data_IF_997555520547
#
_entry.id   IF_997555520547
#
_cell.length_a   1.000
_cell.length_b   1.000
_cell.length_c   1.000
_cell.angle_alpha   90.00
_cell.angle_beta   90.00
_cell.angle_gamma   90.00
#
_symmetry.space_group_name_H-M   'P 1'
#
loop_
_entity.id
_entity.type
_entity.pdbx_description
1 polymer ?
2 non-polymer ?
3 non-polymer ?
4 water ?
#
# COMPACT_ATOMS: atom_id res chain seq x y z
N UNK A 22 -21.25 12.59 -21.19
CA UNK A 22 -20.25 13.61 -21.50
C UNK A 22 -19.43 13.99 -20.27
N UNK A 23 -19.95 13.65 -19.07
CA UNK A 23 -19.34 13.90 -17.76
C UNK A 23 -18.01 13.17 -17.60
N UNK A 24 -17.09 13.75 -16.81
CA UNK A 24 -15.80 13.13 -16.62
C UNK A 24 -15.89 12.01 -15.59
N UNK A 25 -16.10 10.76 -16.06
CA UNK A 25 -16.15 9.56 -15.22
C UNK A 25 -14.77 8.90 -15.14
N UNK A 26 -14.40 8.34 -13.97
CA UNK A 26 -13.14 7.63 -13.82
C UNK A 26 -13.14 6.38 -14.69
N UNK A 27 -12.11 6.24 -15.52
CA UNK A 27 -11.95 5.12 -16.43
C UNK A 27 -10.80 4.19 -15.99
N UNK A 28 -10.74 2.98 -16.58
CA UNK A 28 -9.71 1.98 -16.32
C UNK A 28 -8.42 2.42 -17.01
N UNK A 29 -7.33 2.50 -16.23
CA UNK A 29 -6.01 2.96 -16.65
C UNK A 29 -5.50 2.45 -17.99
N UNK A 30 -4.85 3.36 -18.75
CA UNK A 30 -4.19 3.09 -20.03
C UNK A 30 -2.71 2.73 -19.75
N UNK A 31 -2.39 2.53 -18.45
CA UNK A 31 -1.08 2.19 -17.90
C UNK A 31 -0.85 0.67 -17.87
N UNK A 32 0.43 0.26 -17.77
CA UNK A 32 0.86 -1.14 -17.75
C UNK A 32 0.87 -1.74 -16.33
N UNK A 33 -0.32 -2.20 -15.88
CA UNK A 33 -0.67 -2.86 -14.61
C UNK A 33 0.46 -3.17 -13.59
N UNK A 34 1.50 -3.91 -14.03
CA UNK A 34 2.68 -4.35 -13.27
C UNK A 34 3.46 -3.23 -12.55
N UNK A 35 3.39 -2.01 -13.08
CA UNK A 35 4.07 -0.84 -12.54
C UNK A 35 3.27 -0.16 -11.42
N UNK A 36 2.00 -0.55 -11.26
CA UNK A 36 1.09 -0.01 -10.25
C UNK A 36 0.55 -1.07 -9.26
N UNK A 37 1.47 -1.87 -8.69
CA UNK A 37 1.18 -2.90 -7.68
C UNK A 37 2.05 -2.67 -6.44
N UNK A 38 1.45 -2.56 -5.25
CA UNK A 38 2.20 -2.42 -3.99
C UNK A 38 2.14 -3.73 -3.23
N UNK A 39 3.33 -4.26 -2.84
CA UNK A 39 3.47 -5.51 -2.09
C UNK A 39 3.64 -5.16 -0.61
N UNK A 40 2.83 -5.81 0.25
CA UNK A 40 2.81 -5.56 1.71
C UNK A 40 3.13 -6.82 2.47
N UNK A 41 3.84 -6.65 3.60
CA UNK A 41 4.33 -7.71 4.49
C UNK A 41 4.26 -7.17 5.93
N UNK A 42 3.02 -6.95 6.41
CA UNK A 42 2.70 -6.36 7.71
C UNK A 42 3.29 -7.08 8.91
N UNK A 43 3.48 -8.42 8.78
CA UNK A 43 4.08 -9.31 9.79
C UNK A 43 4.79 -10.47 9.07
N UNK A 44 5.70 -11.18 9.78
CA UNK A 44 6.43 -12.35 9.27
C UNK A 44 5.45 -13.45 8.77
N UNK A 45 5.77 -14.04 7.61
CA UNK A 45 5.00 -15.11 6.97
C UNK A 45 3.79 -14.65 6.18
N UNK A 46 3.66 -13.32 6.03
CA UNK A 46 2.56 -12.69 5.34
C UNK A 46 3.01 -11.74 4.26
N UNK A 47 2.36 -11.84 3.10
CA UNK A 47 2.57 -11.03 1.91
C UNK A 47 1.21 -10.81 1.27
N UNK A 48 0.96 -9.59 0.81
CA UNK A 48 -0.26 -9.24 0.09
C UNK A 48 0.06 -8.15 -0.94
N UNK A 49 -0.83 -7.96 -1.93
CA UNK A 49 -0.63 -6.94 -2.96
C UNK A 49 -1.91 -6.12 -3.18
N UNK A 50 -1.77 -4.93 -3.74
CA UNK A 50 -2.86 -4.02 -4.07
C UNK A 50 -2.55 -3.46 -5.45
N UNK A 51 -3.45 -3.63 -6.41
CA UNK A 51 -3.36 -3.05 -7.74
C UNK A 51 -3.96 -1.65 -7.49
N UNK A 52 -3.09 -0.65 -7.26
CA UNK A 52 -3.47 0.73 -6.94
C UNK A 52 -4.64 1.27 -7.77
N UNK A 53 -4.57 1.29 -9.13
CA UNK A 53 -5.69 1.83 -9.92
C UNK A 53 -7.03 1.18 -9.60
N UNK A 54 -7.05 -0.15 -9.34
CA UNK A 54 -8.27 -0.90 -9.00
C UNK A 54 -8.88 -0.39 -7.73
N UNK A 55 -8.09 -0.33 -6.65
CA UNK A 55 -8.52 0.19 -5.34
C UNK A 55 -9.09 1.60 -5.47
N UNK A 56 -8.44 2.48 -6.24
CA UNK A 56 -8.90 3.85 -6.41
C UNK A 56 -10.23 3.86 -7.15
N UNK A 57 -10.35 3.03 -8.20
CA UNK A 57 -11.53 2.88 -9.06
C UNK A 57 -12.70 2.35 -8.25
N UNK A 58 -12.51 1.25 -7.51
CA UNK A 58 -13.60 0.68 -6.68
C UNK A 58 -14.06 1.66 -5.59
N UNK A 59 -13.12 2.43 -5.03
CA UNK A 59 -13.41 3.42 -3.99
C UNK A 59 -14.15 4.63 -4.55
N UNK A 60 -13.80 5.05 -5.76
CA UNK A 60 -14.43 6.16 -6.48
C UNK A 60 -15.93 5.92 -6.62
N UNK A 61 -16.29 4.76 -7.23
CA UNK A 61 -17.66 4.36 -7.48
C UNK A 61 -18.46 4.09 -6.22
N UNK A 62 -17.76 3.69 -5.13
CA UNK A 62 -18.36 3.48 -3.80
C UNK A 62 -18.90 4.85 -3.33
N UNK A 63 -18.08 5.93 -3.45
CA UNK A 63 -18.50 7.27 -3.05
C UNK A 63 -19.60 7.84 -3.93
N UNK A 64 -19.53 7.55 -5.24
CA UNK A 64 -20.52 7.99 -6.21
C UNK A 64 -21.87 7.39 -5.84
N UNK A 65 -21.87 6.11 -5.44
CA UNK A 65 -23.09 5.39 -5.02
C UNK A 65 -23.71 6.05 -3.78
N UNK A 66 -22.91 6.37 -2.72
CA UNK A 66 -23.53 7.00 -1.55
C UNK A 66 -24.00 8.41 -1.84
N UNK A 67 -23.22 9.16 -2.64
CA UNK A 67 -23.61 10.52 -3.01
C UNK A 67 -24.93 10.57 -3.74
N UNK A 68 -25.19 9.56 -4.60
CA UNK A 68 -26.42 9.45 -5.37
C UNK A 68 -27.67 9.14 -4.54
N UNK A 69 -27.54 8.30 -3.49
CA UNK A 69 -28.68 7.90 -2.63
C UNK A 69 -28.94 8.86 -1.46
N UNK A 70 -27.94 9.69 -1.14
CA UNK A 70 -28.05 10.63 -0.03
C UNK A 70 -28.49 12.01 -0.51
N UNK A 71 -28.60 12.20 -1.83
CA UNK A 71 -29.04 13.49 -2.40
C UNK A 71 -30.46 13.79 -1.97
N UNK A 72 -31.36 12.81 -2.13
CA UNK A 72 -32.75 12.95 -1.76
C UNK A 72 -32.99 12.31 -0.40
N UNK A 73 -33.62 13.06 0.53
CA UNK A 73 -33.97 12.52 1.85
C UNK A 73 -34.80 11.20 1.79
N UNK A 74 -35.53 10.96 0.67
CA UNK A 74 -36.36 9.77 0.43
C UNK A 74 -35.62 8.51 -0.01
N UNK A 75 -34.32 8.59 -0.37
CA UNK A 75 -33.57 7.42 -0.83
C UNK A 75 -32.51 6.90 0.16
N UNK A 76 -32.45 7.51 1.37
CA UNK A 76 -31.50 7.14 2.42
C UNK A 76 -31.52 5.67 2.76
N UNK A 77 -32.69 5.04 2.60
CA UNK A 77 -32.96 3.62 2.84
C UNK A 77 -32.29 2.65 1.88
N UNK A 78 -31.75 3.18 0.76
CA UNK A 78 -31.04 2.39 -0.24
C UNK A 78 -29.64 1.91 0.22
N UNK A 79 -29.11 2.48 1.33
CA UNK A 79 -27.79 2.21 1.89
C UNK A 79 -27.49 0.74 2.18
N UNK A 80 -28.48 -0.01 2.67
CA UNK A 80 -28.31 -1.45 2.98
C UNK A 80 -28.03 -2.21 1.68
N UNK A 81 -28.79 -1.92 0.60
CA UNK A 81 -28.57 -2.53 -0.72
C UNK A 81 -27.15 -2.19 -1.21
N UNK A 82 -26.78 -0.88 -1.18
CA UNK A 82 -25.44 -0.39 -1.53
C UNK A 82 -24.35 -1.10 -0.72
N UNK A 83 -24.53 -1.20 0.62
CA UNK A 83 -23.58 -1.87 1.51
C UNK A 83 -23.43 -3.33 1.12
N UNK A 84 -24.55 -4.01 0.83
CA UNK A 84 -24.56 -5.41 0.44
C UNK A 84 -23.78 -5.61 -0.87
N UNK A 85 -24.03 -4.74 -1.86
CA UNK A 85 -23.40 -4.80 -3.18
C UNK A 85 -21.90 -4.59 -3.09
N UNK A 86 -21.48 -3.62 -2.26
CA UNK A 86 -20.06 -3.31 -2.06
C UNK A 86 -19.35 -4.48 -1.42
N UNK A 87 -19.97 -5.08 -0.39
CA UNK A 87 -19.45 -6.26 0.31
C UNK A 87 -19.29 -7.42 -0.69
N UNK A 88 -20.27 -7.59 -1.61
CA UNK A 88 -20.26 -8.65 -2.63
C UNK A 88 -19.06 -8.51 -3.58
N UNK A 89 -18.85 -7.30 -4.12
CA UNK A 89 -17.75 -6.89 -4.99
C UNK A 89 -16.40 -7.17 -4.31
N UNK A 90 -16.31 -6.86 -3.01
CA UNK A 90 -15.13 -7.08 -2.14
C UNK A 90 -14.77 -8.56 -2.06
N UNK A 91 -15.79 -9.43 -1.88
CA UNK A 91 -15.65 -10.88 -1.79
C UNK A 91 -15.21 -11.42 -3.15
N UNK A 92 -15.95 -11.05 -4.22
CA UNK A 92 -15.69 -11.45 -5.60
C UNK A 92 -14.26 -11.09 -6.03
N UNK A 93 -13.83 -9.86 -5.74
CA UNK A 93 -12.50 -9.38 -6.09
C UNK A 93 -11.44 -10.16 -5.30
N UNK A 94 -11.68 -10.37 -3.98
CA UNK A 94 -10.74 -11.12 -3.14
C UNK A 94 -10.68 -12.60 -3.50
N UNK A 95 -11.70 -13.09 -4.22
CA UNK A 95 -11.72 -14.47 -4.67
C UNK A 95 -10.75 -14.66 -5.87
N UNK A 96 -10.70 -13.66 -6.79
CA UNK A 96 -9.80 -13.65 -7.96
C UNK A 96 -8.37 -13.54 -7.50
N UNK A 97 -8.08 -12.59 -6.58
CA UNK A 97 -6.71 -12.44 -6.09
C UNK A 97 -6.19 -13.65 -5.29
N UNK A 98 -7.11 -14.49 -4.75
CA UNK A 98 -6.75 -15.71 -4.02
C UNK A 98 -6.29 -16.86 -4.95
N UNK A 99 -6.50 -16.70 -6.28
CA UNK A 99 -6.10 -17.67 -7.31
C UNK A 99 -4.59 -17.76 -7.45
N UNK A 100 -3.89 -16.73 -6.92
CA UNK A 100 -2.44 -16.60 -6.89
C UNK A 100 -1.87 -16.95 -5.51
N UNK A 101 -2.65 -17.62 -4.63
CA UNK A 101 -2.24 -17.97 -3.27
C UNK A 101 -1.11 -18.95 -3.16
N UNK A 102 -1.21 -20.13 -3.82
CA UNK A 102 -0.16 -21.14 -3.81
C UNK A 102 1.21 -20.55 -4.21
N UNK A 103 1.21 -19.82 -5.32
CA UNK A 103 2.36 -19.15 -5.91
C UNK A 103 2.87 -18.00 -5.01
N UNK A 104 1.95 -17.26 -4.36
CA UNK A 104 2.31 -16.21 -3.39
C UNK A 104 3.00 -16.87 -2.18
N UNK A 105 2.44 -18.00 -1.68
CA UNK A 105 2.95 -18.77 -0.55
C UNK A 105 4.37 -19.33 -0.83
N UNK A 106 4.63 -19.66 -2.12
CA UNK A 106 5.89 -20.15 -2.67
C UNK A 106 6.93 -19.02 -2.61
N UNK A 107 6.48 -17.77 -2.83
CA UNK A 107 7.35 -16.60 -2.72
C UNK A 107 7.73 -16.37 -1.24
N UNK A 108 6.75 -16.47 -0.31
CA UNK A 108 6.92 -16.32 1.15
C UNK A 108 7.98 -17.27 1.71
N UNK A 109 8.01 -18.52 1.21
CA UNK A 109 8.98 -19.55 1.60
C UNK A 109 10.39 -19.15 1.21
N UNK A 110 10.53 -18.53 0.02
CA UNK A 110 11.80 -18.05 -0.51
C UNK A 110 12.27 -16.84 0.29
N UNK A 111 11.36 -15.89 0.63
CA UNK A 111 11.70 -14.72 1.46
C UNK A 111 12.15 -15.18 2.84
N UNK A 112 11.49 -16.21 3.39
CA UNK A 112 11.83 -16.80 4.68
C UNK A 112 13.31 -17.22 4.66
N UNK A 113 13.74 -17.94 3.59
CA UNK A 113 15.11 -18.43 3.38
C UNK A 113 16.13 -17.30 3.29
N UNK A 114 15.83 -16.22 2.53
CA UNK A 114 16.72 -15.07 2.35
C UNK A 114 16.88 -14.27 3.63
N UNK A 115 15.83 -14.17 4.44
CA UNK A 115 15.81 -13.37 5.66
C UNK A 115 16.31 -14.10 6.89
N UNK A 116 16.16 -15.44 6.91
CA UNK A 116 16.59 -16.29 8.02
C UNK A 116 17.51 -17.43 7.50
N UNK A 117 18.75 -17.11 7.04
CA UNK A 117 19.65 -18.16 6.52
C UNK A 117 20.15 -19.17 7.55
N UNK A 118 20.06 -18.82 8.86
CA UNK A 118 20.36 -19.63 10.05
C UNK A 118 19.78 -18.94 11.30
N UNK A 119 19.46 -19.72 12.34
CA UNK A 119 18.87 -19.24 13.60
C UNK A 119 19.85 -18.37 14.42
N UNK A 120 19.43 -17.12 14.76
CA UNK A 120 20.24 -16.17 15.55
C UNK A 120 19.70 -15.97 16.99
N UNK A 121 18.88 -16.93 17.49
CA UNK A 121 18.22 -16.87 18.78
C UNK A 121 18.92 -17.47 19.99
N UNK A 122 19.95 -18.31 19.78
CA UNK A 122 20.69 -18.89 20.91
C UNK A 122 21.75 -17.89 21.40
N UNK A 123 21.45 -17.16 22.49
CA UNK A 123 22.32 -16.13 23.09
C UNK A 123 23.61 -16.72 23.69
N UNK A 124 23.58 -18.03 24.00
CA UNK A 124 24.71 -18.77 24.54
C UNK A 124 25.50 -19.46 23.40
N UNK A 125 25.30 -18.96 22.16
CA UNK A 125 25.97 -19.43 20.94
C UNK A 125 26.63 -18.24 20.25
N UNK A 126 27.98 -18.27 20.17
CA UNK A 126 28.81 -17.22 19.54
C UNK A 126 29.33 -17.68 18.13
N UNK A 127 28.66 -18.70 17.55
CA UNK A 127 28.96 -19.37 16.28
C UNK A 127 29.14 -18.45 15.06
N UNK A 128 30.31 -18.53 14.40
CA UNK A 128 30.61 -17.79 13.17
C UNK A 128 30.41 -18.73 11.98
N UNK A 129 29.44 -18.44 11.12
CA UNK A 129 29.07 -19.31 10.01
C UNK A 129 29.80 -19.12 8.68
N UNK A 130 31.15 -19.17 8.75
CA UNK A 130 32.05 -19.06 7.61
C UNK A 130 31.90 -20.25 6.64
N UNK A 131 31.22 -21.33 7.11
CA UNK A 131 30.94 -22.58 6.38
C UNK A 131 29.95 -22.38 5.24
N UNK A 132 29.11 -21.31 5.29
CA UNK A 132 28.09 -20.92 4.29
C UNK A 132 28.61 -19.66 3.51
N UNK A 133 29.01 -19.77 2.20
CA UNK A 133 28.98 -20.89 1.24
C UNK A 133 29.68 -22.19 1.64
N UNK A 170 24.35 -5.59 -4.76
CA UNK A 170 25.81 -5.71 -4.73
C UNK A 170 26.30 -6.88 -3.84
N UNK A 171 25.57 -8.02 -3.92
CA UNK A 171 25.80 -9.26 -3.15
C UNK A 171 27.16 -9.95 -3.45
N UNK A 172 27.60 -10.81 -2.54
CA UNK A 172 28.86 -11.55 -2.66
C UNK A 172 28.70 -13.07 -2.41
N UNK A 173 27.95 -13.45 -1.36
CA UNK A 173 27.71 -14.83 -0.95
C UNK A 173 27.01 -15.67 -2.03
N UNK A 174 27.71 -16.73 -2.52
CA UNK A 174 27.29 -17.69 -3.55
C UNK A 174 25.97 -18.38 -3.23
N UNK A 175 25.80 -18.85 -1.97
CA UNK A 175 24.58 -19.50 -1.53
C UNK A 175 23.40 -18.54 -1.44
N UNK A 176 23.66 -17.25 -1.09
CA UNK A 176 22.60 -16.23 -1.06
C UNK A 176 22.17 -15.91 -2.49
N UNK A 177 23.16 -15.77 -3.41
CA UNK A 177 22.99 -15.48 -4.84
C UNK A 177 22.11 -16.55 -5.55
N UNK A 178 22.19 -17.83 -5.10
CA UNK A 178 21.38 -18.94 -5.62
C UNK A 178 19.94 -18.79 -5.15
N UNK A 179 19.73 -18.46 -3.85
CA UNK A 179 18.42 -18.21 -3.24
C UNK A 179 17.78 -16.93 -3.84
N UNK A 180 18.63 -15.96 -4.25
CA UNK A 180 18.22 -14.69 -4.85
C UNK A 180 17.64 -14.83 -6.26
N UNK A 181 18.22 -15.72 -7.09
CA UNK A 181 17.75 -15.98 -8.46
C UNK A 181 16.38 -16.65 -8.43
N UNK A 182 16.13 -17.51 -7.41
CA UNK A 182 14.85 -18.19 -7.18
C UNK A 182 13.81 -17.12 -6.85
N UNK A 183 14.15 -16.20 -5.91
CA UNK A 183 13.32 -15.07 -5.52
C UNK A 183 12.89 -14.25 -6.73
N UNK A 184 13.82 -13.98 -7.67
CA UNK A 184 13.56 -13.19 -8.87
C UNK A 184 12.55 -13.87 -9.80
N UNK A 185 12.65 -15.21 -9.92
CA UNK A 185 11.73 -16.04 -10.71
C UNK A 185 10.37 -16.11 -9.98
N UNK A 186 10.37 -16.51 -8.70
CA UNK A 186 9.19 -16.63 -7.86
C UNK A 186 8.36 -15.33 -7.80
N UNK A 187 9.04 -14.14 -7.70
CA UNK A 187 8.41 -12.82 -7.72
C UNK A 187 7.79 -12.54 -9.10
N UNK A 188 8.57 -12.81 -10.19
CA UNK A 188 8.15 -12.63 -11.59
C UNK A 188 6.92 -13.46 -11.93
N UNK A 189 6.82 -14.69 -11.36
CA UNK A 189 5.68 -15.58 -11.57
C UNK A 189 4.41 -14.98 -10.96
N UNK A 190 4.53 -14.41 -9.72
CA UNK A 190 3.40 -13.78 -9.03
C UNK A 190 2.81 -12.62 -9.83
N UNK A 191 3.68 -11.75 -10.40
CA UNK A 191 3.29 -10.61 -11.24
C UNK A 191 2.58 -11.16 -12.49
N UNK A 192 3.09 -12.28 -13.06
CA UNK A 192 2.47 -12.90 -14.24
C UNK A 192 1.08 -13.42 -13.91
N UNK A 193 0.90 -14.02 -12.72
CA UNK A 193 -0.37 -14.54 -12.21
C UNK A 193 -1.38 -13.40 -12.05
N UNK A 194 -0.94 -12.25 -11.47
CA UNK A 194 -1.81 -11.08 -11.30
C UNK A 194 -2.20 -10.51 -12.68
N UNK A 195 -1.22 -10.43 -13.61
CA UNK A 195 -1.43 -9.97 -14.99
C UNK A 195 -2.33 -10.94 -15.78
N UNK A 196 -2.26 -12.25 -15.50
CA UNK A 196 -3.10 -13.25 -16.16
C UNK A 196 -4.56 -13.22 -15.72
N UNK A 197 -4.85 -12.63 -14.55
CA UNK A 197 -6.19 -12.52 -14.00
C UNK A 197 -6.80 -11.11 -14.19
N UNK A 198 -6.09 -10.24 -14.94
CA UNK A 198 -6.42 -8.85 -15.26
C UNK A 198 -7.86 -8.66 -15.74
N UNK A 199 -8.29 -9.42 -16.77
CA UNK A 199 -9.65 -9.29 -17.33
C UNK A 199 -10.73 -9.58 -16.31
N UNK A 200 -10.51 -10.62 -15.45
CA UNK A 200 -11.42 -11.01 -14.37
C UNK A 200 -11.55 -9.89 -13.35
N UNK A 201 -10.44 -9.15 -13.11
CA UNK A 201 -10.40 -7.98 -12.23
C UNK A 201 -11.15 -6.84 -12.91
N UNK A 202 -10.96 -6.65 -14.24
CA UNK A 202 -11.66 -5.60 -15.00
C UNK A 202 -13.18 -5.82 -14.99
N UNK A 203 -13.63 -7.07 -15.18
CA UNK A 203 -15.05 -7.45 -15.20
C UNK A 203 -15.75 -6.98 -13.91
N UNK A 204 -15.12 -7.24 -12.75
CA UNK A 204 -15.59 -6.85 -11.42
C UNK A 204 -15.61 -5.32 -11.29
N UNK A 205 -14.51 -4.66 -11.73
CA UNK A 205 -14.40 -3.20 -11.70
C UNK A 205 -15.54 -2.56 -12.50
N UNK A 206 -15.84 -3.11 -13.70
CA UNK A 206 -16.94 -2.63 -14.56
C UNK A 206 -18.31 -2.80 -13.94
N UNK A 207 -18.52 -3.88 -13.14
CA UNK A 207 -19.79 -4.11 -12.46
C UNK A 207 -20.01 -3.06 -11.36
N UNK A 208 -18.93 -2.65 -10.68
CA UNK A 208 -18.96 -1.60 -9.66
C UNK A 208 -19.19 -0.26 -10.37
N UNK A 209 -18.52 -0.04 -11.53
CA UNK A 209 -18.70 1.20 -12.31
C UNK A 209 -20.17 1.32 -12.76
N UNK A 210 -20.72 0.26 -13.40
CA UNK A 210 -22.09 0.21 -13.90
C UNK A 210 -23.16 0.45 -12.83
N UNK A 211 -22.90 0.01 -11.59
CA UNK A 211 -23.82 0.17 -10.46
C UNK A 211 -23.86 1.62 -10.02
N UNK A 212 -22.67 2.21 -9.79
CA UNK A 212 -22.51 3.59 -9.35
C UNK A 212 -23.12 4.56 -10.33
N UNK A 213 -22.83 4.35 -11.64
CA UNK A 213 -23.32 5.15 -12.77
C UNK A 213 -24.84 5.06 -12.92
N UNK A 214 -25.42 3.88 -12.66
CA UNK A 214 -26.86 3.71 -12.74
C UNK A 214 -27.56 4.50 -11.64
N UNK A 215 -27.00 4.50 -10.42
CA UNK A 215 -27.57 5.22 -9.29
C UNK A 215 -27.50 6.72 -9.55
N UNK A 216 -26.36 7.16 -10.09
CA UNK A 216 -26.03 8.53 -10.41
C UNK A 216 -26.92 9.14 -11.51
N UNK A 217 -27.43 8.30 -12.43
CA UNK A 217 -28.31 8.71 -13.52
C UNK A 217 -29.73 9.00 -13.00
N UNK A 218 -30.10 8.37 -11.86
CA UNK A 218 -31.39 8.54 -11.17
C UNK A 218 -31.40 9.77 -10.24
N UNK A 219 -30.26 10.47 -10.09
CA UNK A 219 -30.20 11.68 -9.25
C UNK A 219 -31.02 12.79 -9.90
N UNK A 220 -31.99 13.34 -9.14
CA UNK A 220 -32.93 14.37 -9.58
C UNK A 220 -33.16 15.43 -8.50
N UNK A 221 -33.44 16.67 -8.96
CA UNK A 221 -33.66 17.84 -8.12
C UNK A 221 -35.08 18.36 -8.22
N UNK A 222 -35.49 19.13 -7.20
CA UNK A 222 -36.76 19.83 -7.16
C UNK A 222 -36.77 20.85 -8.34
N UNK A 223 -35.65 21.56 -8.54
CA UNK A 223 -35.50 22.48 -9.65
C UNK A 223 -34.05 22.41 -10.12
N UNK A 224 -33.86 22.00 -11.38
CA UNK A 224 -32.52 21.85 -11.96
C UNK A 224 -31.69 23.10 -11.96
N UNK A 225 -32.30 24.27 -11.71
CA UNK A 225 -31.60 25.56 -11.66
C UNK A 225 -30.96 25.82 -10.32
N UNK A 226 -31.40 25.07 -9.30
CA UNK A 226 -30.88 25.24 -7.94
C UNK A 226 -31.01 23.95 -7.16
N UNK A 227 -30.20 22.96 -7.53
CA UNK A 227 -30.10 21.67 -6.89
C UNK A 227 -29.48 21.84 -5.51
N UNK A 228 -29.91 21.03 -4.56
CA UNK A 228 -29.42 20.98 -3.19
C UNK A 228 -28.12 20.19 -3.09
N UNK A 229 -27.31 20.46 -2.06
CA UNK A 229 -26.04 19.79 -1.80
C UNK A 229 -26.06 19.16 -0.41
N UNK A 230 -27.16 18.53 -0.02
CA UNK A 230 -27.25 17.91 1.30
C UNK A 230 -26.55 16.56 1.30
N UNK A 231 -26.57 15.90 0.13
CA UNK A 231 -25.96 14.60 -0.07
C UNK A 231 -24.46 14.67 0.12
N UNK A 232 -23.84 15.67 -0.50
CA UNK A 232 -22.40 15.95 -0.39
C UNK A 232 -22.09 16.26 1.07
N UNK A 233 -22.88 17.14 1.71
CA UNK A 233 -22.68 17.47 3.13
C UNK A 233 -22.80 16.21 3.99
N UNK A 234 -23.97 15.49 3.95
CA UNK A 234 -24.23 14.28 4.73
C UNK A 234 -23.14 13.22 4.56
N UNK A 235 -22.79 12.88 3.30
CA UNK A 235 -21.78 11.87 2.99
C UNK A 235 -20.43 12.23 3.59
N UNK A 236 -20.00 13.51 3.43
CA UNK A 236 -18.74 13.96 3.98
C UNK A 236 -18.72 13.75 5.49
N UNK A 237 -19.65 14.38 6.21
CA UNK A 237 -19.82 14.34 7.65
C UNK A 237 -19.76 12.93 8.22
N UNK A 238 -20.40 11.97 7.53
CA UNK A 238 -20.55 10.58 7.97
C UNK A 238 -19.53 9.58 7.46
N UNK A 239 -18.92 9.84 6.27
CA UNK A 239 -17.97 8.90 5.67
C UNK A 239 -16.50 9.35 5.59
N UNK A 240 -16.29 10.68 5.45
CA UNK A 240 -15.00 11.30 5.18
C UNK A 240 -14.38 12.04 6.36
N UNK A 241 -15.16 12.94 6.99
CA UNK A 241 -14.69 13.78 8.09
C UNK A 241 -13.87 13.07 9.15
N UNK A 242 -14.27 11.83 9.52
CA UNK A 242 -13.57 11.00 10.52
C UNK A 242 -12.15 10.71 10.09
N UNK A 243 -11.96 10.37 8.80
CA UNK A 243 -10.68 10.06 8.19
C UNK A 243 -9.78 11.28 8.10
N UNK A 244 -10.37 12.46 7.82
CA UNK A 244 -9.64 13.72 7.74
C UNK A 244 -9.03 14.05 9.11
N UNK A 245 -9.83 13.96 10.19
CA UNK A 245 -9.39 14.21 11.58
C UNK A 245 -8.34 13.21 12.05
N UNK A 246 -8.44 11.94 11.60
CA UNK A 246 -7.50 10.87 11.93
C UNK A 246 -6.13 11.23 11.34
N UNK A 247 -6.10 11.60 10.04
CA UNK A 247 -4.88 12.02 9.34
C UNK A 247 -4.27 13.27 10.03
N UNK A 248 -5.11 14.30 10.29
CA UNK A 248 -4.72 15.56 10.94
C UNK A 248 -4.12 15.40 12.36
N UNK A 249 -4.41 14.28 13.05
CA UNK A 249 -3.87 13.96 14.38
C UNK A 249 -2.50 13.23 14.27
N UNK A 250 -2.09 12.92 13.02
CA UNK A 250 -0.85 12.19 12.76
C UNK A 250 0.25 13.10 12.19
N UNK A 251 1.48 12.89 12.63
CA UNK A 251 2.59 13.67 12.09
C UNK A 251 3.24 12.81 11.04
N UNK A 252 2.72 12.86 9.81
CA UNK A 252 3.19 12.05 8.70
C UNK A 252 4.59 12.43 8.27
N UNK A 253 4.93 13.72 8.32
CA UNK A 253 6.26 14.19 7.96
C UNK A 253 7.34 13.73 8.95
N UNK A 254 7.01 13.70 10.26
CA UNK A 254 7.92 13.21 11.31
C UNK A 254 8.16 11.73 11.09
N UNK A 255 7.10 10.97 10.70
CA UNK A 255 7.25 9.53 10.40
C UNK A 255 8.31 9.31 9.34
N UNK A 256 8.28 10.15 8.27
CA UNK A 256 9.27 10.11 7.20
C UNK A 256 10.68 10.43 7.73
N UNK A 257 10.81 11.44 8.61
CA UNK A 257 12.12 11.82 9.17
C UNK A 257 12.71 10.66 9.97
N UNK A 258 11.90 10.02 10.80
CA UNK A 258 12.36 8.90 11.60
C UNK A 258 12.76 7.70 10.73
N UNK A 259 12.07 7.49 9.60
CA UNK A 259 12.38 6.40 8.67
C UNK A 259 13.68 6.68 7.93
N UNK A 260 13.86 7.93 7.49
CA UNK A 260 15.08 8.41 6.83
C UNK A 260 16.29 8.12 7.75
N UNK A 261 16.17 8.47 9.05
CA UNK A 261 17.25 8.26 10.03
C UNK A 261 17.56 6.78 10.16
N UNK A 262 16.55 5.92 10.26
CA UNK A 262 16.72 4.47 10.36
C UNK A 262 17.55 3.96 9.18
N UNK A 263 17.19 4.40 7.96
CA UNK A 263 17.83 3.99 6.72
C UNK A 263 19.26 4.44 6.59
N UNK A 264 19.53 5.69 6.94
CA UNK A 264 20.86 6.25 6.87
C UNK A 264 21.78 5.67 7.96
N UNK A 265 21.27 5.54 9.20
CA UNK A 265 22.06 5.00 10.30
C UNK A 265 22.36 3.53 10.11
N UNK A 266 21.38 2.74 9.62
CA UNK A 266 21.56 1.32 9.34
C UNK A 266 22.51 1.11 8.16
N UNK A 267 22.54 2.07 7.21
CA UNK A 267 23.44 2.01 6.06
C UNK A 267 24.88 2.13 6.56
N UNK A 268 25.14 3.02 7.57
CA UNK A 268 26.48 3.16 8.21
C UNK A 268 26.88 1.86 8.88
N UNK A 269 25.96 1.21 9.60
CA UNK A 269 26.26 -0.09 10.24
C UNK A 269 26.58 -1.16 9.20
N UNK A 270 25.88 -1.12 8.05
CA UNK A 270 26.13 -2.04 6.93
C UNK A 270 27.54 -1.83 6.31
N UNK A 271 27.92 -0.56 6.08
CA UNK A 271 29.22 -0.14 5.55
C UNK A 271 30.37 -0.72 6.40
N UNK A 272 30.16 -0.70 7.73
CA UNK A 272 31.09 -1.17 8.75
C UNK A 272 31.21 -2.68 8.60
N UNK A 273 30.09 -3.40 8.63
CA UNK A 273 30.07 -4.87 8.52
C UNK A 273 30.63 -5.37 7.20
N UNK A 274 30.28 -4.70 6.09
CA UNK A 274 30.72 -5.02 4.74
C UNK A 274 32.25 -4.99 4.65
N UNK A 275 32.90 -3.96 5.23
CA UNK A 275 34.35 -3.83 5.24
C UNK A 275 35.03 -5.00 6.02
N UNK A 276 34.49 -5.36 7.20
CA UNK A 276 35.03 -6.42 8.05
C UNK A 276 34.74 -7.83 7.58
N UNK A 277 33.50 -8.11 7.17
CA UNK A 277 33.04 -9.44 6.78
C UNK A 277 32.99 -9.59 5.27
N UNK A 278 32.11 -8.80 4.66
CA UNK A 278 31.89 -8.79 3.23
C UNK A 278 31.11 -9.99 2.73
N UNK A 279 31.81 -11.12 2.59
CA UNK A 279 31.26 -12.35 2.01
C UNK A 279 30.24 -13.14 2.86
N UNK A 280 30.01 -12.76 4.15
CA UNK A 280 29.09 -13.41 5.11
C UNK A 280 27.63 -13.40 4.63
N UNK A 281 26.91 -14.52 4.82
CA UNK A 281 25.51 -14.65 4.42
C UNK A 281 24.59 -13.55 4.99
N UNK A 282 24.76 -13.20 6.29
CA UNK A 282 23.95 -12.15 6.89
C UNK A 282 24.21 -10.76 6.34
N UNK A 283 25.37 -10.53 5.69
CA UNK A 283 25.65 -9.23 5.07
C UNK A 283 24.73 -9.04 3.86
N UNK A 284 24.59 -10.08 3.05
CA UNK A 284 23.66 -10.10 1.91
C UNK A 284 22.22 -10.01 2.38
N UNK A 285 21.87 -10.69 3.51
CA UNK A 285 20.54 -10.62 4.12
C UNK A 285 20.22 -9.16 4.47
N UNK A 286 21.17 -8.45 5.14
CA UNK A 286 21.01 -7.02 5.48
C UNK A 286 20.86 -6.18 4.20
N UNK A 287 21.71 -6.43 3.18
CA UNK A 287 21.64 -5.74 1.89
C UNK A 287 20.25 -5.91 1.28
N UNK A 288 19.69 -7.14 1.37
CA UNK A 288 18.36 -7.49 0.89
C UNK A 288 17.29 -6.77 1.72
N UNK A 289 17.34 -6.84 3.08
CA UNK A 289 16.33 -6.15 3.89
C UNK A 289 16.37 -4.60 3.69
N UNK A 290 17.57 -4.04 3.70
CA UNK A 290 17.80 -2.60 3.53
C UNK A 290 17.26 -2.09 2.22
N UNK A 291 17.50 -2.82 1.10
CA UNK A 291 16.96 -2.44 -0.23
C UNK A 291 15.43 -2.48 -0.22
N UNK A 292 14.85 -3.51 0.41
CA UNK A 292 13.39 -3.61 0.49
C UNK A 292 12.82 -2.44 1.29
N UNK A 293 13.46 -2.12 2.43
CA UNK A 293 13.06 -1.01 3.28
C UNK A 293 13.14 0.35 2.59
N UNK A 294 14.09 0.51 1.64
CA UNK A 294 14.28 1.72 0.83
C UNK A 294 13.10 1.90 -0.15
N UNK A 295 12.69 0.83 -0.87
CA UNK A 295 11.55 0.84 -1.78
C UNK A 295 10.31 1.15 -0.96
N UNK A 296 10.10 0.42 0.16
CA UNK A 296 8.98 0.64 1.09
C UNK A 296 8.91 2.13 1.47
N UNK A 297 10.04 2.70 1.93
CA UNK A 297 10.09 4.11 2.31
C UNK A 297 9.72 5.06 1.14
N UNK A 298 10.23 4.76 -0.08
CA UNK A 298 9.94 5.57 -1.27
C UNK A 298 8.45 5.62 -1.56
N UNK A 299 7.76 4.49 -1.35
CA UNK A 299 6.30 4.33 -1.52
C UNK A 299 5.54 5.12 -0.46
N UNK A 300 5.98 5.05 0.83
CA UNK A 300 5.38 5.78 1.96
C UNK A 300 5.46 7.29 1.69
N UNK A 301 6.61 7.75 1.15
CA UNK A 301 6.88 9.14 0.80
C UNK A 301 5.90 9.61 -0.30
N UNK A 302 5.68 8.78 -1.34
CA UNK A 302 4.78 9.05 -2.45
C UNK A 302 3.33 9.21 -1.92
N UNK A 303 2.87 8.23 -1.11
CA UNK A 303 1.55 8.24 -0.51
C UNK A 303 1.35 9.38 0.50
N UNK A 304 2.38 9.73 1.29
CA UNK A 304 2.32 10.83 2.26
C UNK A 304 2.05 12.18 1.55
N UNK A 305 2.76 12.42 0.41
CA UNK A 305 2.62 13.63 -0.41
C UNK A 305 1.16 13.80 -0.83
N UNK A 306 0.53 12.70 -1.31
CA UNK A 306 -0.88 12.64 -1.71
C UNK A 306 -1.76 12.91 -0.51
N UNK A 307 -1.54 12.19 0.62
CA UNK A 307 -2.36 12.37 1.82
C UNK A 307 -2.37 13.84 2.26
N UNK A 308 -1.19 14.46 2.32
CA UNK A 308 -1.02 15.83 2.77
C UNK A 308 -1.72 16.83 1.88
N UNK A 309 -1.60 16.65 0.54
CA UNK A 309 -2.21 17.46 -0.51
C UNK A 309 -3.74 17.34 -0.43
N UNK A 310 -4.24 16.09 -0.50
CA UNK A 310 -5.68 15.81 -0.49
C UNK A 310 -6.37 16.23 0.81
N UNK A 311 -5.64 16.27 1.96
CA UNK A 311 -6.26 16.70 3.22
C UNK A 311 -6.65 18.16 3.10
N UNK A 312 -5.72 18.98 2.59
CA UNK A 312 -5.94 20.40 2.37
C UNK A 312 -7.05 20.65 1.33
N UNK A 313 -7.00 19.97 0.17
CA UNK A 313 -7.94 20.10 -0.96
C UNK A 313 -9.38 19.73 -0.54
N UNK A 314 -9.58 18.55 0.07
CA UNK A 314 -10.92 18.09 0.52
C UNK A 314 -11.56 19.11 1.46
N UNK A 315 -10.79 19.58 2.48
CA UNK A 315 -11.28 20.55 3.47
C UNK A 315 -11.69 21.88 2.84
N UNK A 316 -10.91 22.32 1.83
CA UNK A 316 -11.15 23.54 1.06
C UNK A 316 -12.30 23.34 0.12
N UNK A 317 -12.30 22.24 -0.67
CA UNK A 317 -13.37 21.96 -1.63
C UNK A 317 -14.70 21.72 -0.99
N UNK A 318 -14.73 21.10 0.19
CA UNK A 318 -16.02 20.87 0.85
C UNK A 318 -16.72 22.18 1.26
N UNK A 319 -15.93 23.18 1.64
CA UNK A 319 -16.40 24.51 2.03
C UNK A 319 -17.07 25.22 0.87
N UNK A 320 -16.58 24.95 -0.35
CA UNK A 320 -17.06 25.54 -1.61
C UNK A 320 -18.31 24.86 -2.14
N UNK A 321 -18.68 23.71 -1.55
CA UNK A 321 -19.78 22.89 -2.02
C UNK A 321 -21.02 22.74 -1.12
N UNK A 322 -20.90 22.94 0.19
CA UNK A 322 -22.01 22.76 1.11
C UNK A 322 -22.86 24.02 1.26
N UNK A 323 -24.05 23.89 1.89
CA UNK A 323 -25.00 24.96 2.21
C UNK A 323 -25.25 25.96 1.09
N UNK A 324 -25.26 25.45 -0.15
CA UNK A 324 -25.50 26.25 -1.36
C UNK A 324 -26.10 25.39 -2.47
N UNK A 325 -26.71 26.04 -3.47
CA UNK A 325 -27.28 25.34 -4.61
C UNK A 325 -26.36 25.46 -5.83
N UNK A 326 -26.62 24.61 -6.83
CA UNK A 326 -25.93 24.58 -8.11
C UNK A 326 -26.94 24.21 -9.20
N UNK A 327 -26.64 24.58 -10.45
CA UNK A 327 -27.42 24.14 -11.60
C UNK A 327 -27.13 22.63 -11.70
N UNK A 328 -28.09 21.80 -12.08
CA UNK A 328 -27.85 20.34 -12.12
C UNK A 328 -26.49 19.91 -12.67
N UNK A 329 -26.12 20.37 -13.89
CA UNK A 329 -24.83 20.06 -14.52
C UNK A 329 -23.63 20.29 -13.58
N UNK A 330 -23.55 21.49 -12.97
CA UNK A 330 -22.52 21.87 -12.02
C UNK A 330 -22.54 20.97 -10.79
N UNK A 331 -23.73 20.60 -10.31
CA UNK A 331 -23.83 19.69 -9.17
C UNK A 331 -23.14 18.35 -9.46
N UNK A 332 -23.47 17.70 -10.61
CA UNK A 332 -22.95 16.38 -11.01
C UNK A 332 -21.45 16.37 -11.24
N UNK A 333 -20.91 17.43 -11.86
CA UNK A 333 -19.46 17.56 -12.12
C UNK A 333 -18.71 17.61 -10.78
N UNK A 334 -19.23 18.36 -9.80
CA UNK A 334 -18.65 18.51 -8.48
C UNK A 334 -18.76 17.23 -7.62
N UNK A 335 -19.78 16.39 -7.87
CA UNK A 335 -19.89 15.10 -7.17
C UNK A 335 -18.79 14.17 -7.68
N UNK A 336 -18.59 14.13 -9.01
CA UNK A 336 -17.55 13.33 -9.67
C UNK A 336 -16.17 13.77 -9.23
N UNK A 337 -15.96 15.10 -9.11
CA UNK A 337 -14.70 15.65 -8.67
C UNK A 337 -14.40 15.37 -7.19
N UNK A 338 -15.42 15.43 -6.29
CA UNK A 338 -15.18 15.12 -4.87
C UNK A 338 -14.86 13.64 -4.73
N UNK A 339 -15.56 12.78 -5.51
CA UNK A 339 -15.35 11.33 -5.51
C UNK A 339 -13.91 11.01 -5.88
N UNK A 340 -13.34 11.79 -6.83
CA UNK A 340 -11.97 11.61 -7.22
C UNK A 340 -11.01 11.93 -6.04
N UNK A 341 -11.22 13.10 -5.37
CA UNK A 341 -10.41 13.52 -4.23
C UNK A 341 -10.48 12.54 -3.08
N UNK A 342 -11.68 11.99 -2.76
CA UNK A 342 -11.80 11.02 -1.66
C UNK A 342 -11.09 9.70 -1.99
N UNK A 343 -11.29 9.16 -3.22
CA UNK A 343 -10.72 7.88 -3.67
C UNK A 343 -9.21 7.94 -3.60
N UNK A 344 -8.62 9.05 -4.07
CA UNK A 344 -7.17 9.24 -4.01
C UNK A 344 -6.66 9.32 -2.58
N UNK A 345 -7.36 10.07 -1.73
CA UNK A 345 -7.02 10.23 -0.31
C UNK A 345 -7.13 8.91 0.46
N UNK A 346 -8.24 8.18 0.26
CA UNK A 346 -8.48 6.91 0.95
C UNK A 346 -7.47 5.82 0.54
N UNK A 347 -7.21 5.67 -0.76
CA UNK A 347 -6.23 4.72 -1.31
C UNK A 347 -4.84 4.90 -0.63
N UNK A 348 -4.34 6.16 -0.58
CA UNK A 348 -3.05 6.50 -0.01
C UNK A 348 -2.95 6.35 1.49
N UNK A 349 -4.02 6.66 2.24
CA UNK A 349 -3.93 6.46 3.69
C UNK A 349 -3.93 4.98 4.07
N UNK A 350 -4.68 4.18 3.30
CA UNK A 350 -4.80 2.73 3.46
C UNK A 350 -3.44 2.10 3.21
N UNK A 351 -2.80 2.43 2.07
CA UNK A 351 -1.48 1.94 1.68
C UNK A 351 -0.41 2.39 2.61
N UNK A 352 -0.40 3.70 2.96
CA UNK A 352 0.59 4.24 3.86
C UNK A 352 0.62 3.48 5.18
N UNK A 353 -0.55 3.25 5.79
CA UNK A 353 -0.64 2.51 7.04
C UNK A 353 0.00 1.11 6.93
N UNK A 354 -0.34 0.35 5.86
CA UNK A 354 0.20 -1.01 5.66
C UNK A 354 1.70 -1.02 5.34
N UNK A 355 2.15 -0.06 4.50
CA UNK A 355 3.56 0.08 4.18
C UNK A 355 4.36 0.46 5.43
N UNK A 356 3.78 1.33 6.30
CA UNK A 356 4.39 1.72 7.57
C UNK A 356 4.65 0.47 8.42
N UNK A 357 3.64 -0.42 8.53
CA UNK A 357 3.69 -1.69 9.28
C UNK A 357 4.71 -2.64 8.71
N UNK A 358 4.84 -2.73 7.38
CA UNK A 358 5.83 -3.55 6.67
C UNK A 358 7.26 -3.08 7.00
N UNK A 359 7.52 -1.75 6.87
CA UNK A 359 8.80 -1.11 7.16
C UNK A 359 9.26 -1.49 8.58
N UNK A 360 8.37 -1.34 9.56
CA UNK A 360 8.72 -1.66 10.93
C UNK A 360 8.81 -3.13 11.26
N UNK A 361 8.13 -3.97 10.48
CA UNK A 361 8.20 -5.42 10.62
C UNK A 361 9.62 -5.85 10.21
N UNK A 362 10.12 -5.30 9.07
CA UNK A 362 11.47 -5.57 8.57
C UNK A 362 12.55 -4.97 9.47
N UNK A 363 12.31 -3.73 9.98
CA UNK A 363 13.26 -3.00 10.84
C UNK A 363 13.57 -3.82 12.10
N UNK A 364 12.52 -4.42 12.69
CA UNK A 364 12.57 -5.23 13.89
C UNK A 364 13.51 -6.42 13.68
N UNK A 365 13.49 -7.02 12.47
CA UNK A 365 14.36 -8.14 12.16
C UNK A 365 15.78 -7.65 11.90
N UNK A 366 15.92 -6.53 11.16
CA UNK A 366 17.18 -5.88 10.82
C UNK A 366 17.97 -5.55 12.08
N UNK A 367 17.27 -4.99 13.09
CA UNK A 367 17.82 -4.66 14.39
C UNK A 367 18.32 -5.91 15.10
N UNK A 368 17.59 -7.04 14.96
CA UNK A 368 18.01 -8.31 15.56
C UNK A 368 19.28 -8.88 14.96
N UNK A 369 19.47 -8.73 13.63
CA UNK A 369 20.68 -9.16 12.94
C UNK A 369 21.89 -8.35 13.42
N UNK A 370 21.77 -6.99 13.49
CA UNK A 370 22.86 -6.12 13.98
C UNK A 370 23.24 -6.46 15.40
N UNK A 371 22.23 -6.78 16.25
CA UNK A 371 22.48 -7.14 17.65
C UNK A 371 23.23 -8.48 17.69
N UNK A 372 22.85 -9.41 16.79
CA UNK A 372 23.53 -10.69 16.64
C UNK A 372 25.02 -10.47 16.23
N UNK A 373 25.31 -9.46 15.39
CA UNK A 373 26.67 -9.16 14.93
C UNK A 373 27.36 -8.08 15.76
N UNK A 374 26.84 -7.81 16.99
CA UNK A 374 27.42 -6.79 17.87
C UNK A 374 28.94 -6.89 18.06
N UNK A 375 29.50 -8.10 18.13
CA UNK A 375 30.95 -8.32 18.32
C UNK A 375 31.77 -7.74 17.17
N UNK A 376 31.37 -8.02 15.92
CA UNK A 376 32.07 -7.55 14.73
C UNK A 376 31.88 -6.04 14.56
N UNK A 377 30.72 -5.50 14.91
CA UNK A 377 30.41 -4.07 14.82
C UNK A 377 31.32 -3.26 15.76
N UNK A 378 31.63 -3.82 16.95
CA UNK A 378 32.48 -3.21 17.98
C UNK A 378 33.96 -3.35 17.67
N UNK A 379 34.33 -4.41 16.91
CA UNK A 379 35.70 -4.74 16.51
C UNK A 379 36.41 -3.56 15.89
N UNK A 380 37.71 -3.47 16.16
CA UNK A 380 38.62 -2.41 15.71
C UNK A 380 38.77 -2.35 14.20
N UNK A 381 38.95 -1.12 13.67
CA UNK A 381 39.22 -0.83 12.26
C UNK A 381 40.42 -1.71 11.80
N UNK A 382 40.31 -2.36 10.62
CA UNK A 382 41.33 -3.25 10.03
C UNK A 382 41.49 -4.60 10.74
N UNK A 383 40.76 -4.80 11.86
CA UNK A 383 40.65 -6.06 12.60
C UNK A 383 39.50 -6.80 11.89
N UNK A 384 39.63 -8.12 11.68
CA UNK A 384 38.62 -8.91 10.95
C UNK A 384 38.25 -10.24 11.65
N UNK A 385 36.99 -10.72 11.53
CA UNK A 385 36.66 -12.03 12.12
C UNK A 385 37.16 -13.15 11.19
N UNK A 386 36.77 -14.41 11.40
CA UNK A 386 37.22 -15.50 10.53
C UNK A 386 37.01 -15.19 9.03
N UNK A 387 38.11 -15.12 8.28
CA UNK A 387 38.09 -14.87 6.84
C UNK A 387 37.68 -16.18 6.18
N UNK A 388 36.85 -16.11 5.13
CA UNK A 388 36.37 -17.32 4.47
C UNK A 388 36.77 -17.44 2.99
N UNK A 389 36.47 -18.62 2.39
CA UNK A 389 36.71 -18.97 0.98
C UNK A 389 35.78 -20.10 0.53
#
# INVERSE_FOLDING_TARGET
GTDVKNNEDYKNVDYKNVNFLQYHFKELSNYNIANSIDILQEKEGHLDFVIIPHYTFLDYYKHLSYNSIYHKSSTYGKCIAVDAFIKKINETYDKVKSKCNDIKNDLIATIKKLEHPYDINNKNDDSYRYDISEEIDDKSEETDDETEEVEDSIQDTDSNHTPSNKKKNDLMNRTFKKMMDEYNTKKKKLIKCIKNHENDFNKICMDMKNYGTNLFEQLSCYNNNFCNTNGIRYHYDEYIHKLILSVKSKNLNKDLSDMTNILQQSELLLTNLNKKMGSYIYIDTIKFIHKEMKHIFNRIEYHTKIINDKTKIIQDKIKLNIWRTFQKDELLKRILDMSNEYSLFITSDHLRQMLYNTFYSKEKHLNNIFHHLIYVLQMKFNDVPIKMEYFQTYKKNKPLTQ
#
